data_IF_787849193277
#
_entry.id   IF_787849193277
#
_cell.length_a   1.000
_cell.length_b   1.000
_cell.length_c   1.000
_cell.angle_alpha   90.00
_cell.angle_beta   90.00
_cell.angle_gamma   90.00
#
_symmetry.space_group_name_H-M   'P 1'
#
loop_
_entity.id
_entity.type
_entity.pdbx_description
1 polymer ?
#
# COMPACT_ATOMS: atom_id res chain seq x y z
N UNK A 1 -40.71 13.12 34.06
CA UNK A 1 -40.36 13.38 33.22
C UNK A 1 -39.56 13.40 33.34
N UNK A 2 -39.47 13.52 33.38
CA UNK A 2 -39.25 13.40 32.84
C UNK A 2 -37.78 13.73 32.28
N UNK A 3 -38.08 13.01 32.46
CA UNK A 3 -37.19 13.21 32.04
C UNK A 3 -36.71 13.42 31.41
N UNK A 4 -37.06 12.95 31.73
CA UNK A 4 -36.39 13.38 30.16
C UNK A 4 -35.26 13.37 30.03
N UNK A 5 -35.50 13.52 30.26
CA UNK A 5 -34.69 14.09 29.95
C UNK A 5 -34.19 13.56 29.58
N UNK A 6 -33.81 13.20 29.67
CA UNK A 6 -32.64 13.07 29.75
C UNK A 6 -31.98 13.01 28.80
N UNK A 7 -32.23 12.44 28.84
CA UNK A 7 -31.83 12.32 28.30
C UNK A 7 -31.13 12.71 27.73
N UNK A 8 -31.38 12.84 27.21
CA UNK A 8 -30.61 13.51 26.86
C UNK A 8 -29.74 13.25 26.40
N UNK A 9 -29.93 13.01 26.73
CA UNK A 9 -28.43 13.24 26.72
C UNK A 9 -27.75 13.23 26.14
N UNK A 10 -28.21 12.56 26.33
CA UNK A 10 -27.20 12.38 26.11
C UNK A 10 -26.55 12.50 25.42
N UNK A 11 -26.75 12.28 25.23
CA UNK A 11 -26.67 12.15 24.11
C UNK A 11 -24.97 12.74 24.13
N UNK A 12 -25.76 12.90 24.70
CA UNK A 12 -25.09 13.39 23.27
C UNK A 12 -23.92 12.85 23.09
N UNK A 13 -23.84 12.50 24.10
CA UNK A 13 -22.75 12.65 23.37
C UNK A 13 -22.60 11.99 22.62
N UNK A 14 -22.42 11.59 22.59
CA UNK A 14 -22.00 11.73 21.78
C UNK A 14 -21.42 11.65 21.38
N UNK A 15 -21.20 11.70 21.07
CA UNK A 15 -20.93 11.97 20.82
C UNK A 15 -19.78 11.97 20.73
N UNK A 16 -19.80 11.68 20.43
CA UNK A 16 -18.84 11.82 20.30
C UNK A 16 -18.52 12.06 20.10
N UNK A 17 -17.96 11.72 19.95
CA UNK A 17 -17.66 11.50 19.37
C UNK A 17 -16.60 11.56 19.12
N UNK A 18 -16.72 11.11 18.92
CA UNK A 18 -16.28 11.11 18.06
C UNK A 18 -15.53 11.22 17.56
N UNK A 19 -15.09 10.56 17.85
CA UNK A 19 -14.38 11.15 17.45
C UNK A 19 -13.63 11.01 17.22
N UNK A 20 -13.76 10.56 17.43
CA UNK A 20 -12.87 10.88 16.56
C UNK A 20 -12.53 10.38 15.96
N UNK A 21 -12.57 10.47 16.01
CA UNK A 21 -11.80 10.30 15.38
C UNK A 21 -11.06 10.20 14.87
N UNK A 22 -10.97 10.54 14.55
CA UNK A 22 -10.18 10.49 14.38
C UNK A 22 -9.48 10.51 13.79
N UNK A 23 -9.24 10.13 14.13
CA UNK A 23 -8.69 10.23 14.03
C UNK A 23 -7.60 9.74 13.86
N UNK A 24 -8.13 9.95 13.65
CA UNK A 24 -6.84 9.25 13.90
C UNK A 24 -6.41 8.81 13.17
N UNK A 25 -7.09 8.09 13.27
CA UNK A 25 -6.34 7.12 12.22
C UNK A 25 -5.84 7.17 11.07
N UNK A 26 -5.78 7.80 10.43
CA UNK A 26 -5.26 8.15 9.35
C UNK A 26 -3.91 7.70 8.96
N UNK A 27 -3.61 8.60 10.37
CA UNK A 27 -2.11 8.71 10.46
C UNK A 27 -1.47 7.13 10.31
N UNK A 28 -1.94 6.28 10.28
CA UNK A 28 -1.08 5.35 10.65
C UNK A 28 -0.89 4.33 8.68
N UNK A 29 -1.31 5.00 7.71
CA UNK A 29 -0.95 4.04 6.71
C UNK A 29 0.49 5.01 6.02
N UNK A 30 1.63 4.41 5.94
CA UNK A 30 2.72 5.34 5.04
C UNK A 30 2.15 5.81 3.94
N UNK A 31 2.16 6.66 3.14
CA UNK A 31 1.80 7.16 1.79
C UNK A 31 3.72 6.80 1.16
N UNK A 32 3.17 6.52 -0.07
CA UNK A 32 4.95 6.18 -1.15
C UNK A 32 5.55 7.40 -0.93
N UNK A 33 5.00 8.66 -0.96
CA UNK A 33 6.19 9.78 -0.36
C UNK A 33 6.70 9.59 0.62
N UNK A 34 6.00 9.54 1.72
CA UNK A 34 6.60 9.10 3.21
C UNK A 34 7.72 7.52 3.00
N UNK A 35 7.24 7.08 2.18
CA UNK A 35 8.38 5.59 2.14
C UNK A 35 10.07 5.89 1.35
N UNK A 36 9.48 6.75 0.31
CA UNK A 36 10.75 7.61 -0.49
C UNK A 36 11.45 8.37 0.76
N UNK A 37 10.69 8.96 1.40
CA UNK A 37 11.70 10.09 2.19
C UNK A 37 12.21 9.20 2.94
N UNK A 38 12.01 8.33 3.60
CA UNK A 38 12.22 7.65 5.01
C UNK A 38 13.92 6.75 4.25
N UNK A 39 13.48 6.24 3.32
CA UNK A 39 14.62 5.34 2.50
C UNK A 39 14.81 5.81 0.83
N UNK A 40 15.58 6.61 0.44
CA UNK A 40 15.89 7.20 -1.02
C UNK A 40 16.28 5.60 -1.82
N UNK A 41 16.72 4.68 -1.41
CA UNK A 41 17.03 3.44 -1.94
C UNK A 41 15.60 2.64 -2.23
N UNK A 42 14.81 2.87 -1.44
CA UNK A 42 13.71 2.01 -1.87
C UNK A 42 13.31 1.65 -2.84
N UNK A 43 13.01 0.39 -3.80
CA UNK A 43 12.12 -0.21 -4.79
C UNK A 43 11.32 -0.47 -4.56
N UNK A 44 10.47 0.01 -5.25
CA UNK A 44 9.30 0.30 -5.15
C UNK A 44 8.22 0.72 -5.83
N UNK A 45 6.74 0.17 -6.51
CA UNK A 45 5.84 0.57 -7.26
C UNK A 45 4.67 0.92 -6.53
N UNK A 46 3.85 1.91 -7.73
CA UNK A 46 2.57 1.83 -6.86
C UNK A 46 1.44 1.41 -7.44
N UNK A 47 0.32 0.91 -6.96
CA UNK A 47 -0.93 0.43 -7.45
C UNK A 47 -2.12 0.36 -6.82
N UNK A 48 -2.62 1.00 -7.21
CA UNK A 48 -4.09 1.48 -6.17
C UNK A 48 -4.08 2.09 -5.36
N UNK A 49 -2.97 3.09 -5.59
CA UNK A 49 -2.63 3.93 -4.37
C UNK A 49 -2.23 3.14 -3.00
N UNK A 50 -1.08 2.27 -3.33
CA UNK A 50 -0.39 1.69 -2.06
C UNK A 50 0.93 1.14 -2.66
N UNK A 51 1.65 1.16 -2.29
CA UNK A 51 3.26 0.84 -2.50
C UNK A 51 3.71 -0.62 -2.20
N UNK A 52 3.84 -1.18 -3.40
CA UNK A 52 4.42 -2.37 -3.41
C UNK A 52 6.34 -2.35 -3.42
N UNK A 53 6.69 -3.13 -2.25
CA UNK A 53 7.69 -3.06 -2.14
C UNK A 53 8.57 -4.01 -2.47
N UNK A 54 9.64 -4.24 -3.07
CA UNK A 54 10.33 -5.40 -3.38
C UNK A 54 10.65 -6.69 -2.16
N UNK A 55 10.63 -7.71 -2.14
CA UNK A 55 10.43 -8.76 -0.68
C UNK A 55 11.22 -10.00 -1.40
N UNK A 56 12.13 -9.37 -2.22
CA UNK A 56 13.07 -10.53 -2.66
C UNK A 56 13.77 -11.09 -1.19
N UNK A 57 14.38 -10.29 -0.21
CA UNK A 57 14.45 -10.67 0.56
C UNK A 57 14.16 -10.41 2.05
N UNK A 58 12.90 -11.03 1.97
CA UNK A 58 11.34 -10.96 2.99
C UNK A 58 11.50 -12.76 3.02
N UNK A 59 12.00 -13.18 4.32
CA UNK A 59 11.80 -14.66 4.60
C UNK A 59 10.72 -15.31 4.01
N UNK A 60 9.77 -15.17 4.54
CA UNK A 60 8.27 -15.77 4.31
C UNK A 60 7.79 -15.63 2.52
N UNK A 61 8.78 -14.92 2.04
CA UNK A 61 8.44 -14.62 0.67
C UNK A 61 9.23 -15.22 -0.24
N UNK A 62 10.79 -15.38 0.41
CA UNK A 62 11.51 -16.30 -0.15
C UNK A 62 11.03 -17.71 -0.17
N UNK A 63 11.01 -18.03 0.70
CA UNK A 63 9.97 -19.96 0.77
C UNK A 63 8.71 -19.85 0.07
N UNK A 64 8.29 -18.66 -0.45
CA UNK A 64 6.38 -19.56 -1.42
C UNK A 64 6.89 -19.46 -2.82
N UNK A 65 6.37 -20.24 -3.15
CA UNK A 65 6.51 -20.47 -5.21
C UNK A 65 5.18 -19.39 -5.21
N UNK A 66 5.39 -18.81 -5.92
CA UNK A 66 4.69 -17.71 -6.82
C UNK A 66 4.09 -18.64 -8.09
N UNK A 67 2.77 -18.61 -9.12
CA UNK A 67 2.97 -18.48 -10.42
C UNK A 67 2.45 -17.35 -10.85
N UNK A 68 3.04 -17.25 -12.26
CA UNK A 68 2.68 -15.73 -12.63
C UNK A 68 1.39 -15.90 -13.23
N UNK A 69 0.77 -15.10 -12.91
CA UNK A 69 -1.00 -15.09 -13.11
C UNK A 69 -1.55 -14.19 -14.47
N UNK A 70 -2.26 -13.25 -14.11
CA UNK A 70 -2.42 -12.43 -15.31
C UNK A 70 -1.96 -11.23 -14.99
N UNK A 71 -1.51 -10.62 -16.38
CA UNK A 71 -1.27 -9.43 -16.54
C UNK A 71 -1.45 -8.24 -16.04
N UNK A 72 -1.76 -7.47 -15.22
CA UNK A 72 -2.08 -6.59 -14.69
C UNK A 72 -1.63 -5.25 -14.90
N UNK A 73 -0.78 -4.69 -15.73
CA UNK A 73 -0.17 -3.58 -15.89
C UNK A 73 0.97 -3.58 -16.34
N UNK A 74 1.78 -2.50 -16.66
CA UNK A 74 2.97 -1.89 -16.59
C UNK A 74 3.38 -1.01 -16.26
N UNK A 75 4.76 -0.68 -15.79
CA UNK A 75 5.04 0.57 -14.90
C UNK A 75 5.17 2.17 -16.15
N UNK A 76 5.00 2.89 -15.47
CA UNK A 76 4.65 4.04 -17.04
C UNK A 76 5.83 4.81 -16.34
N UNK A 77 6.45 5.34 -15.57
CA UNK A 77 7.13 6.22 -14.96
C UNK A 77 8.23 5.68 -14.12
N UNK A 78 9.56 5.47 -14.45
CA UNK A 78 10.49 5.32 -13.62
C UNK A 78 11.45 6.44 -12.62
N UNK A 79 11.93 6.15 -11.74
CA UNK A 79 13.16 7.21 -11.01
C UNK A 79 12.14 8.27 -10.34
N UNK A 80 10.67 8.11 -10.19
CA UNK A 80 9.89 8.96 -9.60
C UNK A 80 10.10 9.19 -7.78
N UNK A 81 10.07 9.86 -7.65
CA UNK A 81 10.40 10.88 -6.38
C UNK A 81 9.72 11.51 -5.68
N UNK A 82 8.59 11.75 -6.00
CA UNK A 82 7.56 12.43 -5.47
C UNK A 82 6.28 12.36 -6.76
N UNK A 83 5.23 13.27 -5.87
CA UNK A 83 3.88 12.59 -6.65
C UNK A 83 3.81 11.62 -7.57
N UNK A 84 3.67 10.63 -6.75
CA UNK A 84 3.16 9.23 -7.05
C UNK A 84 2.48 8.79 -7.61
N UNK A 85 2.28 8.44 -8.39
CA UNK A 85 0.80 7.56 -9.30
C UNK A 85 0.47 6.67 -9.27
N UNK A 86 -0.18 5.69 -9.55
CA UNK A 86 -0.40 4.58 -10.15
C UNK A 86 0.60 4.28 -11.07
N UNK A 87 1.28 3.43 -11.17
CA UNK A 87 2.18 2.96 -12.05
C UNK A 87 3.81 3.67 -12.20
N UNK A 88 3.58 4.38 -11.07
CA UNK A 88 4.97 5.03 -11.06
C UNK A 88 5.86 4.47 -9.84
N UNK A 89 7.55 4.01 -10.40
CA UNK A 89 8.33 3.32 -9.49
C UNK A 89 9.51 3.89 -9.29
N UNK A 90 10.26 3.30 -8.75
CA UNK A 90 11.53 4.07 -8.17
C UNK A 90 12.88 3.62 -8.76
N UNK A 91 12.62 2.13 -9.19
CA UNK A 91 13.91 1.72 -9.51
C UNK A 91 13.55 1.06 -11.09
N UNK A 92 12.24 0.19 -10.80
CA UNK A 92 11.69 -0.37 -12.24
C UNK A 92 11.55 0.40 -13.42
N UNK A 93 12.32 -0.29 -15.01
CA UNK A 93 12.10 0.87 -16.18
C UNK A 93 10.36 0.68 -16.65
N UNK A 94 10.60 1.78 -17.42
CA UNK A 94 8.98 2.07 -17.43
C UNK A 94 8.79 0.64 -18.40
N UNK A 95 7.80 0.16 -18.64
CA UNK A 95 7.34 -1.32 -19.58
C UNK A 95 7.27 -2.13 -18.67
N UNK A 96 7.91 -2.19 -17.58
CA UNK A 96 8.38 -3.13 -16.68
C UNK A 96 6.54 -3.84 -16.48
N UNK A 97 6.62 -5.15 -17.14
CA UNK A 97 5.30 -5.48 -16.97
C UNK A 97 4.75 -6.63 -15.10
N UNK A 98 3.82 -6.32 -15.00
CA UNK A 98 3.20 -6.55 -13.49
C UNK A 98 2.42 -7.62 -13.66
N UNK A 99 2.59 -8.92 -12.85
CA UNK A 99 1.21 -9.89 -13.18
C UNK A 99 0.55 -9.84 -11.56
N UNK A 100 -0.26 -10.62 -10.86
CA UNK A 100 -1.04 -11.42 -10.41
C UNK A 100 -0.16 -12.46 -9.98
N UNK A 101 -0.37 -13.19 -8.68
CA UNK A 101 0.72 -14.13 -7.92
C UNK A 101 -0.06 -15.59 -7.42
N UNK A 102 -1.48 -15.48 -7.56
CA UNK A 102 -2.50 -15.89 -6.45
C UNK A 102 -2.23 -15.46 -5.41
N UNK A 103 -1.82 -14.54 -4.84
CA UNK A 103 -1.73 -13.85 -3.38
C UNK A 103 -1.91 -12.61 -3.39
N UNK A 104 -2.76 -12.00 -3.23
CA UNK A 104 -3.32 -10.31 -2.76
C UNK A 104 -2.27 -9.76 -1.96
N UNK A 105 -1.49 -10.01 -1.32
CA UNK A 105 -0.47 -9.37 -1.06
C UNK A 105 0.97 -9.15 -1.95
N UNK A 106 0.68 -10.06 -2.81
CA UNK A 106 2.06 -9.90 -3.55
C UNK A 106 2.38 -9.72 -4.74
N UNK A 107 2.78 -8.84 -5.84
CA UNK A 107 2.57 -9.13 -7.35
C UNK A 107 3.93 -9.32 -7.81
N UNK A 108 3.81 -10.10 -8.92
CA UNK A 108 4.95 -10.10 -9.47
C UNK A 108 5.62 -9.29 -10.49
N UNK A 109 6.96 -9.25 -10.46
CA UNK A 109 7.57 -8.35 -11.66
C UNK A 109 8.69 -8.85 -12.59
N UNK A 110 7.59 -8.68 -13.60
CA UNK A 110 8.67 -9.46 -15.04
C UNK A 110 9.95 -8.88 -14.97
N UNK A 111 11.11 -8.65 -15.02
CA UNK A 111 12.28 -8.02 -15.13
C UNK A 111 13.38 -9.54 -15.52
N UNK A 112 13.86 -9.06 -16.62
CA UNK A 112 15.37 -9.44 -17.29
C UNK A 112 15.01 -10.95 -17.01
N UNK A 113 13.83 -11.46 -17.74
CA UNK A 113 13.09 -13.02 -17.32
C UNK A 113 13.03 -13.82 -16.10
N UNK A 114 12.98 -13.08 -15.11
CA UNK A 114 12.91 -13.21 -13.89
C UNK A 114 11.97 -12.62 -13.35
N UNK A 115 11.08 -13.62 -12.41
CA UNK A 115 10.02 -13.23 -11.71
C UNK A 115 10.58 -12.28 -10.17
N UNK A 116 10.10 -11.28 -9.66
CA UNK A 116 10.65 -10.78 -8.31
C UNK A 116 9.35 -10.54 -7.92
N UNK A 117 8.99 -11.09 -6.53
CA UNK A 117 7.90 -10.69 -5.79
C UNK A 117 8.24 -9.13 -5.06
N UNK A 118 7.07 -8.58 -5.28
CA UNK A 118 6.50 -7.21 -4.48
C UNK A 118 5.50 -7.02 -3.32
N UNK A 119 5.96 -6.99 -2.48
CA UNK A 119 4.95 -7.21 -1.34
C UNK A 119 4.36 -5.53 -0.65
N UNK A 120 3.10 -5.95 -1.07
CA UNK A 120 2.07 -4.75 -0.68
C UNK A 120 2.23 -4.05 0.85
N UNK A 121 2.69 -2.60 1.29
CA UNK A 121 3.08 -2.51 2.22
C UNK A 121 1.87 -2.00 2.79
N UNK A 122 1.85 -2.47 4.05
CA UNK A 122 0.94 -2.42 5.13
C UNK A 122 1.63 -1.69 6.33
N UNK A 123 1.11 -0.84 6.57
CA UNK A 123 1.50 -0.63 8.62
C UNK A 123 0.17 -1.49 9.28
N UNK A 124 1.32 -2.29 9.96
CA UNK A 124 0.59 -3.00 10.56
C UNK A 124 0.18 -2.85 12.50
#
# INVERSE_FOLDING_TARGET
MKKKIMIIVCLALFIVIPEVMGCGASSSEATPEQLYSSNHSIDMFVYEDVAYVNASDVDWVKNETFERGKCIGKISNSETTNDFKNWDATVLPAGTEIYESGNTEILLVSLEEKLIPYLKYVEG
#
